data_IF_928485928490
#
_entry.id   IF_928485928490
#
_cell.length_a   1.000
_cell.length_b   1.000
_cell.length_c   1.000
_cell.angle_alpha   90.00
_cell.angle_beta   90.00
_cell.angle_gamma   90.00
#
_symmetry.space_group_name_H-M   'P 1'
#
loop_
_entity.id
_entity.type
_entity.pdbx_description
1 polymer ?
#
# COMPACT_ATOMS: atom_id res chain seq x y z
N UNK A 1 -13.36 -20.38 -9.71
CA UNK A 1 -13.41 -19.24 -7.99
C UNK A 1 -14.64 -19.41 -7.80
N UNK A 2 -14.54 -18.93 -6.76
CA UNK A 2 -15.93 -18.96 -5.39
C UNK A 2 -17.10 -17.92 -6.63
N UNK A 3 -16.96 -16.95 -7.28
CA UNK A 3 -17.95 -16.28 -7.91
C UNK A 3 -17.90 -16.20 -9.73
N UNK A 4 -17.22 -17.43 -10.09
CA UNK A 4 -17.41 -17.03 -11.46
C UNK A 4 -16.85 -16.54 -12.03
N UNK A 5 -15.69 -15.50 -11.69
CA UNK A 5 -14.98 -14.95 -12.11
C UNK A 5 -13.66 -14.95 -12.40
N UNK A 6 -13.13 -14.86 -13.88
CA UNK A 6 -11.38 -15.19 -14.20
C UNK A 6 -10.50 -14.40 -13.51
N UNK A 7 -10.00 -15.51 -12.74
CA UNK A 7 -8.85 -15.56 -11.95
C UNK A 7 -7.22 -14.96 -12.50
N UNK A 8 -6.46 -13.98 -11.75
CA UNK A 8 -5.41 -14.01 -11.97
C UNK A 8 -4.52 -14.96 -11.27
N UNK A 9 -3.71 -16.44 -11.84
CA UNK A 9 -3.48 -16.78 -10.78
C UNK A 9 -2.23 -16.43 -10.31
N UNK A 10 -1.50 -17.41 -8.63
CA UNK A 10 -0.44 -16.67 -8.23
C UNK A 10 0.69 -16.87 -8.83
N UNK A 11 0.89 -18.09 -9.84
CA UNK A 11 1.55 -17.71 -11.05
C UNK A 11 1.99 -17.26 -11.73
N UNK A 12 1.40 -16.28 -11.52
CA UNK A 12 1.44 -14.82 -13.12
C UNK A 12 2.35 -13.85 -11.98
N UNK A 13 2.07 -14.09 -10.99
CA UNK A 13 3.55 -13.04 -9.88
C UNK A 13 4.67 -14.04 -9.87
N UNK A 14 4.47 -15.34 -9.16
CA UNK A 14 5.42 -16.23 -8.94
C UNK A 14 6.23 -15.90 -9.98
N UNK A 15 6.27 -16.58 -11.47
CA UNK A 15 6.86 -16.44 -12.74
C UNK A 15 7.78 -15.35 -13.08
N UNK A 16 6.97 -14.30 -12.85
CA UNK A 16 7.71 -12.84 -12.90
C UNK A 16 8.71 -12.97 -12.01
N UNK A 17 8.45 -12.89 -10.69
CA UNK A 17 9.56 -12.74 -9.71
C UNK A 17 10.28 -14.11 -9.97
N UNK A 18 10.87 -15.11 -10.55
CA UNK A 18 12.01 -15.91 -10.62
C UNK A 18 12.34 -14.99 -12.04
N UNK A 19 11.98 -14.87 -12.95
CA UNK A 19 12.51 -14.18 -14.15
C UNK A 19 13.15 -13.03 -13.61
N UNK A 20 12.40 -12.26 -13.19
CA UNK A 20 13.68 -10.94 -12.37
C UNK A 20 14.97 -11.38 -11.61
N UNK A 21 14.50 -12.72 -10.58
CA UNK A 21 15.44 -12.36 -9.83
C UNK A 21 16.95 -13.37 -10.88
N UNK A 22 16.58 -14.14 -11.45
CA UNK A 22 17.79 -14.10 -12.41
C UNK A 22 18.27 -13.37 -13.04
N UNK A 23 17.58 -12.44 -13.35
CA UNK A 23 17.92 -11.11 -14.17
C UNK A 23 18.73 -10.31 -13.13
N UNK A 24 18.79 -10.26 -11.99
CA UNK A 24 19.47 -9.62 -10.80
C UNK A 24 20.57 -10.21 -10.45
N UNK A 25 20.61 -11.54 -11.08
CA UNK A 25 21.80 -12.74 -10.20
C UNK A 25 22.69 -12.11 -11.39
N UNK A 26 22.57 -12.19 -13.00
CA UNK A 26 22.98 -12.14 -13.70
C UNK A 26 23.81 -10.56 -13.94
N UNK A 27 23.03 -10.01 -13.82
CA UNK A 27 23.46 -8.37 -13.74
C UNK A 27 24.00 -7.76 -12.78
N UNK A 28 23.48 -7.89 -11.78
CA UNK A 28 23.66 -6.86 -10.53
C UNK A 28 22.49 -5.67 -10.28
N UNK A 29 21.73 -5.66 -11.03
CA UNK A 29 21.05 -4.67 -11.05
C UNK A 29 20.00 -4.68 -10.09
N UNK A 30 19.82 -3.53 -9.17
CA UNK A 30 18.88 -3.07 -7.91
C UNK A 30 17.87 -2.99 -8.36
N UNK A 31 16.24 -3.74 -8.12
CA UNK A 31 15.05 -3.91 -8.46
C UNK A 31 14.21 -3.80 -7.51
N UNK A 32 13.01 -2.69 -7.64
CA UNK A 32 11.83 -2.96 -6.44
C UNK A 32 10.95 -3.66 -7.02
N UNK A 33 10.68 -4.50 -6.52
CA UNK A 33 9.11 -5.07 -6.76
C UNK A 33 8.12 -4.45 -6.51
N UNK A 34 7.06 -3.97 -7.33
CA UNK A 34 6.17 -3.35 -7.05
C UNK A 34 4.51 -4.38 -6.28
N UNK A 35 4.33 -3.91 -5.99
CA UNK A 35 2.68 -4.56 -4.69
C UNK A 35 2.73 -6.10 -4.83
N UNK A 36 4.05 -6.95 -4.25
CA UNK A 36 3.68 -8.20 -3.83
C UNK A 36 2.25 -8.58 -3.38
N UNK A 37 1.26 -9.65 -3.91
CA UNK A 37 0.16 -9.78 -3.36
C UNK A 37 -0.15 -11.53 -2.69
N UNK A 38 0.84 -11.92 -3.22
CA UNK A 38 0.71 -13.02 -2.77
C UNK A 38 2.04 -13.68 -1.80
N UNK A 39 1.33 -14.68 -1.01
CA UNK A 39 2.09 -15.41 0.25
C UNK A 39 3.59 -16.37 -0.47
N UNK A 40 3.35 -16.81 -1.64
CA UNK A 40 4.54 -17.26 -2.15
C UNK A 40 5.49 -16.42 -2.92
N UNK A 41 5.38 -15.26 -3.32
CA UNK A 41 5.60 -14.04 -3.75
C UNK A 41 6.65 -13.97 -2.60
N UNK A 42 5.85 -13.46 -1.49
CA UNK A 42 6.76 -13.04 -0.43
C UNK A 42 7.94 -13.82 0.18
N UNK A 43 7.68 -15.15 0.27
CA UNK A 43 8.64 -16.15 0.69
C UNK A 43 9.87 -16.03 -0.38
N UNK A 44 9.31 -15.82 -1.89
CA UNK A 44 10.19 -15.99 -3.11
C UNK A 44 11.10 -14.64 -2.88
N UNK A 45 10.59 -13.29 -2.35
CA UNK A 45 11.10 -12.05 -1.91
C UNK A 45 12.57 -12.76 -0.76
N UNK A 46 11.81 -13.28 0.13
CA UNK A 46 12.35 -13.38 1.76
C UNK A 46 13.84 -14.05 0.97
N UNK A 47 13.46 -15.47 0.42
CA UNK A 47 14.71 -16.33 -0.45
C UNK A 47 16.02 -15.42 -1.10
N UNK A 48 14.90 -14.59 -1.98
CA UNK A 48 16.11 -13.46 -2.46
C UNK A 48 17.11 -12.73 -1.63
N UNK A 49 16.17 -12.02 -0.85
CA UNK A 49 17.22 -11.04 -0.03
C UNK A 49 17.83 -11.99 0.94
N UNK A 50 18.09 -13.15 1.40
CA UNK A 50 18.38 -14.00 2.27
C UNK A 50 19.86 -14.66 1.18
N UNK A 51 19.94 -14.44 -0.12
CA UNK A 51 20.68 -14.73 -0.83
C UNK A 51 21.71 -13.85 -1.42
N UNK A 52 21.62 -12.39 -0.96
CA UNK A 52 22.21 -10.95 -0.94
C UNK A 52 21.82 -10.89 -2.26
N UNK A 53 20.55 -10.67 -3.00
CA UNK A 53 20.03 -9.99 -4.03
C UNK A 53 19.42 -8.52 -3.79
N UNK A 54 20.20 -7.98 -4.26
CA UNK A 54 19.91 -6.62 -4.45
C UNK A 54 18.12 -5.87 -5.03
N UNK A 55 17.62 -6.69 -4.25
CA UNK A 55 15.83 -6.78 -4.04
C UNK A 55 15.28 -6.22 -3.03
N UNK A 56 14.17 -5.10 -3.59
CA UNK A 56 13.30 -4.36 -2.67
C UNK A 56 12.40 -4.60 -2.97
N UNK A 57 10.75 -4.85 -1.77
CA UNK A 57 9.56 -4.53 -2.69
C UNK A 57 8.72 -3.69 -1.89
N UNK A 58 7.48 -3.25 -2.61
CA UNK A 58 6.07 -3.15 -1.38
C UNK A 58 4.88 -3.72 -1.76
N UNK A 59 4.16 -3.35 -0.64
CA UNK A 59 2.34 -4.05 -0.64
C UNK A 59 1.75 -2.96 -0.81
N UNK A 60 0.95 -3.01 -1.86
CA UNK A 60 -0.89 -2.12 -1.57
C UNK A 60 -1.02 -2.23 0.03
N UNK A 61 -1.83 -1.16 0.41
CA UNK A 61 -2.58 -0.94 1.38
C UNK A 61 -3.83 -2.00 1.41
N UNK A 62 -4.41 -1.91 0.09
CA UNK A 62 -5.31 -2.69 -0.73
C UNK A 62 -5.29 -3.95 -0.46
N UNK A 63 -4.17 -4.89 -0.57
CA UNK A 63 -3.95 -6.47 -0.09
C UNK A 63 -3.35 -6.62 1.19
N UNK A 64 -2.98 -5.41 2.29
CA UNK A 64 -2.51 -5.60 3.43
C UNK A 64 -3.99 -5.88 4.15
N UNK A 65 -5.16 -5.28 3.41
CA UNK A 65 -6.35 -5.16 5.19
C UNK A 65 -7.21 -6.08 4.32
N UNK A 66 -7.46 -5.86 3.09
CA UNK A 66 -8.26 -6.97 2.00
C UNK A 66 -8.08 -8.20 1.51
N UNK A 67 -8.83 -9.65 1.25
CA UNK A 67 -9.11 -10.74 0.45
C UNK A 67 -10.30 -10.51 -0.41
N UNK A 68 -9.76 -11.75 -1.34
CA UNK A 68 -11.05 -11.90 -2.42
C UNK A 68 -12.44 -12.28 -1.22
N UNK A 69 -12.72 -12.35 0.10
CA UNK A 69 -13.79 -12.83 0.52
C UNK A 69 -14.63 -11.07 0.93
N UNK A 70 -13.73 -10.29 0.81
CA UNK A 70 -14.34 -8.61 1.17
C UNK A 70 -14.78 -7.56 -0.41
N UNK A 71 -14.48 -8.49 -1.44
CA UNK A 71 -15.05 -8.01 -2.98
C UNK A 71 -16.67 -9.01 -2.78
N UNK A 72 -17.60 -9.34 -1.92
CA UNK A 72 -19.01 -9.84 -1.69
C UNK A 72 -19.66 -10.02 -2.65
N UNK A 73 -20.65 -8.38 -2.77
CA UNK A 73 -21.45 -8.61 -4.38
C UNK A 73 -20.84 -8.19 -5.33
N UNK A 74 -19.48 -8.10 -5.57
CA UNK A 74 -19.02 -7.76 -6.80
C UNK A 74 -18.83 -6.54 -7.01
N UNK A 75 -18.56 -5.89 -5.65
CA UNK A 75 -18.32 -4.46 -5.29
C UNK A 75 -17.25 -4.00 -6.52
N UNK A 76 -17.57 -3.02 -7.03
CA UNK A 76 -16.19 -3.02 -8.30
C UNK A 76 -14.95 -1.53 -7.39
N UNK A 77 -15.40 -1.38 -6.34
CA UNK A 77 -14.32 -0.56 -5.73
C UNK A 77 -12.95 -1.30 -5.58
N UNK A 78 -13.69 -2.74 -5.17
CA UNK A 78 -12.52 -3.79 -4.66
C UNK A 78 -12.16 -4.50 -6.15
N UNK A 79 -12.37 -3.74 -7.45
CA UNK A 79 -11.53 -4.06 -8.60
C UNK A 79 -10.23 -3.55 -8.58
N UNK A 80 -9.01 -4.22 -8.77
CA UNK A 80 -7.83 -3.81 -8.71
C UNK A 80 -7.24 -4.19 -9.36
N UNK A 81 -5.64 -4.13 -9.06
CA UNK A 81 -4.64 -4.69 -9.82
C UNK A 81 -2.98 -4.40 -9.06
N UNK A 82 -2.82 -5.62 -8.65
CA UNK A 82 -3.10 -6.88 -8.72
C UNK A 82 -4.13 -7.41 -7.64
N UNK A 83 -5.09 -8.38 -8.24
CA UNK A 83 -6.16 -8.67 -7.55
C UNK A 83 -6.27 -9.00 -6.24
N UNK A 84 -7.56 -8.61 -5.25
CA UNK A 84 -7.33 -9.41 -3.41
C UNK A 84 -6.88 -10.98 -3.77
N UNK A 85 -6.67 -11.60 -2.63
CA UNK A 85 -6.53 -12.49 -2.69
C UNK A 85 -6.67 -13.48 -1.56
N UNK A 86 -6.53 -14.42 -1.06
CA UNK A 86 -7.19 -15.48 0.44
C UNK A 86 -6.35 -14.72 1.34
N UNK A 87 -7.43 -15.39 2.15
CA UNK A 87 -6.94 -14.82 3.73
C UNK A 87 -5.41 -15.01 3.93
N UNK A 88 -4.84 -16.20 3.51
CA UNK A 88 -3.50 -16.60 3.75
C UNK A 88 -2.10 -15.88 3.54
N UNK A 89 -2.97 -14.88 1.76
CA UNK A 89 -1.86 -14.00 1.15
C UNK A 89 -1.67 -12.67 1.81
N UNK A 90 -2.94 -12.34 2.55
CA UNK A 90 -3.22 -11.22 3.27
C UNK A 90 -2.22 -11.44 4.85
N UNK A 91 -2.05 -12.36 5.05
CA UNK A 91 -1.71 -12.84 6.45
C UNK A 91 0.15 -12.86 6.85
N UNK A 92 0.38 -13.28 5.25
CA UNK A 92 1.52 -13.53 5.18
C UNK A 92 2.43 -12.42 4.60
N UNK A 93 1.56 -10.99 3.52
CA UNK A 93 1.69 -9.78 3.20
C UNK A 93 1.80 -8.96 4.86
N UNK A 94 0.64 -9.05 5.56
CA UNK A 94 0.98 -8.40 7.08
C UNK A 94 2.54 -9.03 7.90
N UNK A 95 2.50 -10.04 7.81
CA UNK A 95 3.58 -10.82 8.44
C UNK A 95 4.69 -10.53 7.58
N UNK A 96 5.07 -9.90 6.52
CA UNK A 96 6.52 -9.72 5.77
C UNK A 96 6.26 -8.30 6.28
N UNK A 97 5.43 -7.24 5.80
CA UNK A 97 5.83 -6.13 6.16
C UNK A 97 6.30 -5.54 7.60
N UNK A 98 5.61 -6.25 8.62
CA UNK A 98 6.13 -6.40 10.06
C UNK A 98 7.63 -7.02 10.45
N UNK A 99 7.90 -7.73 9.35
CA UNK A 99 9.17 -8.39 9.81
C UNK A 99 10.23 -7.81 9.06
N UNK A 100 10.10 -6.88 7.55
CA UNK A 100 11.19 -6.63 7.05
C UNK A 100 11.15 -6.95 5.85
N UNK A 101 10.72 -8.53 5.73
CA UNK A 101 10.86 -8.80 4.23
C UNK A 101 10.42 -7.86 3.03
N UNK A 102 9.48 -7.26 3.51
CA UNK A 102 8.75 -5.88 2.75
C UNK A 102 8.89 -4.67 2.90
N UNK A 103 9.46 -3.95 2.22
CA UNK A 103 10.07 -2.74 2.66
C UNK A 103 9.54 -1.39 2.29
N UNK A 104 8.51 -1.71 2.01
CA UNK A 104 7.44 -0.17 1.93
C UNK A 104 5.51 -0.33 2.11
N UNK A 105 5.06 0.47 2.23
CA UNK A 105 3.43 0.66 2.39
C UNK A 105 3.06 1.32 1.26
N UNK A 106 2.61 1.16 0.26
CA UNK A 106 2.15 2.32 -0.77
C UNK A 106 0.49 2.54 -0.71
N UNK A 107 0.00 3.48 -1.02
CA UNK A 107 -1.64 3.75 -1.10
C UNK A 107 -2.02 2.94 -2.50
N UNK A 108 -1.47 2.90 -3.67
CA UNK A 108 -1.78 2.35 -4.83
C UNK A 108 -2.88 3.14 -5.41
N UNK A 109 -2.89 4.46 -5.32
CA UNK A 109 -3.34 5.15 -5.47
C UNK A 109 -3.99 5.14 -6.99
N UNK A 110 -4.64 4.82 -8.02
CA UNK A 110 -5.14 4.60 -8.89
C UNK A 110 -6.81 5.15 -9.40
N UNK A 111 -7.15 6.60 -9.07
CA UNK A 111 -8.22 7.11 -9.11
C UNK A 111 -8.88 6.83 -10.66
N UNK A 112 -10.19 6.66 -10.65
CA UNK A 112 -10.62 5.45 -11.71
C UNK A 112 -12.22 6.35 -11.98
N UNK A 113 -12.16 7.19 -13.46
CA UNK A 113 -13.52 7.42 -13.45
C UNK A 113 -14.95 6.97 -12.89
N UNK A 114 -16.10 7.41 -12.78
CA UNK A 114 -17.15 7.00 -11.93
C UNK A 114 -17.83 6.02 -12.66
N UNK A 115 -17.82 6.60 -14.46
CA UNK A 115 -18.66 5.29 -15.95
C UNK A 115 -17.65 4.41 -15.43
N UNK A 116 -16.58 4.38 -15.51
CA UNK A 116 -15.52 3.32 -15.61
C UNK A 116 -15.64 2.24 -14.18
N UNK A 117 -16.36 2.72 -13.33
CA UNK A 117 -16.62 1.69 -11.85
C UNK A 117 -18.13 1.66 -11.93
N UNK A 118 -18.84 2.00 -12.30
CA UNK A 118 -20.20 1.82 -12.69
C UNK A 118 -20.92 0.43 -13.56
N UNK A 119 -19.86 -0.18 -14.17
CA UNK A 119 -19.49 -1.05 -15.15
C UNK A 119 -19.85 -2.72 -14.14
N UNK A 120 -20.15 -4.00 -14.42
CA UNK A 120 -19.99 -4.98 -14.03
C UNK A 120 -18.46 -4.94 -13.53
N UNK A 121 -18.52 -5.83 -12.53
CA UNK A 121 -17.06 -6.11 -11.66
C UNK A 121 -15.85 -6.59 -12.71
N UNK A 122 -16.25 -7.40 -13.53
CA UNK A 122 -15.28 -8.23 -14.87
C UNK A 122 -15.37 -7.18 -15.94
N UNK A 123 -16.20 -6.22 -16.23
CA UNK A 123 -15.42 -4.93 -16.92
C UNK A 123 -15.33 -3.86 -16.42
N UNK A 124 -15.35 -3.22 -15.11
CA UNK A 124 -14.99 -2.36 -14.83
C UNK A 124 -13.06 -1.91 -14.43
N UNK A 125 -12.86 -1.07 -14.70
CA UNK A 125 -11.91 -0.89 -15.05
C UNK A 125 -11.10 -0.99 -13.47
N UNK A 126 -9.93 -1.16 -13.41
CA UNK A 126 -9.15 -1.79 -12.18
C UNK A 126 -8.30 -0.51 -11.29
N UNK A 127 -8.19 -0.08 -10.09
CA UNK A 127 -8.32 0.83 -9.17
C UNK A 127 -9.12 1.43 -7.86
N UNK A 128 -8.45 1.93 -7.10
CA UNK A 128 -8.66 2.84 -6.18
C UNK A 128 -8.06 4.39 -5.80
N UNK A 129 -9.11 4.91 -4.86
CA UNK A 129 -8.65 5.95 -4.21
C UNK A 129 -7.93 5.37 -2.94
N UNK A 130 -6.52 5.75 -2.84
CA UNK A 130 -6.29 5.28 -1.75
C UNK A 130 -5.20 6.44 -0.81
N UNK A 131 -4.25 7.78 -1.64
CA UNK A 131 -3.59 8.34 -1.37
C UNK A 131 -3.98 9.26 0.25
N UNK A 132 -5.23 9.54 0.36
CA UNK A 132 -5.65 10.15 1.50
C UNK A 132 -5.88 9.17 2.91
N UNK A 133 -5.81 7.96 2.22
CA UNK A 133 -5.92 7.05 3.33
C UNK A 133 -4.79 6.21 4.18
N UNK A 134 -3.54 6.16 3.72
CA UNK A 134 -2.48 5.80 3.80
C UNK A 134 -2.15 5.75 5.06
N UNK A 135 -2.09 6.76 5.67
CA UNK A 135 -1.60 7.12 7.50
C UNK A 135 -2.60 6.24 8.24
N UNK A 136 -3.39 6.03 8.00
CA UNK A 136 -4.50 5.76 9.00
C UNK A 136 -4.75 4.29 8.32
N UNK A 137 -4.65 3.90 7.32
CA UNK A 137 -4.73 2.25 7.31
C UNK A 137 -3.21 1.77 7.90
N UNK A 138 -2.02 2.68 7.42
CA UNK A 138 -0.60 2.07 8.64
C UNK A 138 -0.79 2.14 10.01
N UNK A 139 -2.10 3.22 10.31
CA UNK A 139 -1.80 2.91 12.06
C UNK A 139 -3.08 1.52 12.08
N UNK A 140 -3.50 1.61 11.74
CA UNK A 140 -4.64 0.42 11.85
C UNK A 140 -4.38 -0.86 12.14
N UNK A 141 -3.34 -1.03 10.34
CA UNK A 141 -2.13 -2.36 10.50
C UNK A 141 -1.36 -2.64 11.80
N UNK A 142 -0.77 -1.20 12.45
CA UNK A 142 0.05 -1.36 13.10
C UNK A 142 -0.49 -1.80 14.81
N UNK A 143 -1.68 -1.24 15.04
CA UNK A 143 -2.57 -1.72 16.07
C UNK A 143 -2.90 -3.08 15.87
N UNK A 144 -3.44 -3.69 14.97
CA UNK A 144 -3.87 -4.55 14.88
C UNK A 144 -2.58 -5.92 14.90
N UNK A 145 -1.51 -5.61 14.60
CA UNK A 145 -0.38 -6.61 14.63
C UNK A 145 0.61 -6.19 15.98
N UNK A 146 -0.07 -5.25 16.40
CA UNK A 146 0.83 -4.79 17.96
C UNK A 146 2.54 -4.56 17.05
N UNK A 147 2.84 -4.10 16.07
CA UNK A 147 3.71 -2.87 15.68
C UNK A 147 3.89 -1.84 15.84
N UNK A 148 5.16 -0.97 16.84
CA UNK A 148 5.26 -0.21 17.29
C UNK A 148 5.17 1.25 16.47
N UNK A 149 4.79 1.77 16.55
CA UNK A 149 3.86 3.31 15.93
C UNK A 149 4.93 4.12 14.59
N UNK A 150 6.74 4.12 15.20
CA UNK A 150 7.54 4.18 14.93
C UNK A 150 7.90 3.76 13.69
N UNK A 151 7.70 2.18 13.96
CA UNK A 151 8.40 0.84 12.91
C UNK A 151 7.26 1.60 11.29
N UNK A 152 6.09 1.32 11.77
CA UNK A 152 5.00 1.73 10.98
C UNK A 152 5.21 2.83 10.40
N UNK A 153 4.76 3.67 10.74
CA UNK A 153 5.57 5.37 10.06
C UNK A 153 6.58 4.94 9.04
N UNK A 154 7.22 4.42 9.28
CA UNK A 154 8.94 4.06 8.90
C UNK A 154 8.74 3.61 7.45
N UNK A 155 7.58 2.48 7.41
CA UNK A 155 7.80 1.50 6.25
C UNK A 155 6.82 2.89 4.87
N UNK A 156 6.32 3.88 5.30
CA UNK A 156 5.69 5.20 4.59
C UNK A 156 6.23 6.12 4.30
N UNK A 157 7.64 6.59 5.38
CA UNK A 157 8.29 7.56 5.52
C UNK A 157 10.01 7.07 5.24
N UNK A 158 10.84 6.81 5.99
CA UNK A 158 12.31 6.81 5.86
C UNK A 158 12.52 5.42 4.96
N UNK A 159 11.69 4.26 5.42
CA UNK A 159 12.21 2.85 4.73
C UNK A 159 11.85 2.51 3.15
N UNK A 160 10.41 3.64 2.99
CA UNK A 160 9.97 4.53 1.79
C UNK A 160 11.28 4.82 1.14
N UNK A 161 12.03 6.30 1.70
CA UNK A 161 12.60 6.88 0.68
C UNK A 161 14.61 6.09 1.46
N UNK A 162 14.22 5.01 1.42
CA UNK A 162 15.53 4.37 1.46
C UNK A 162 15.30 3.19 0.23
N UNK A 163 13.92 3.03 -0.04
CA UNK A 163 14.08 2.07 -1.34
C UNK A 163 14.13 2.94 -2.33
N UNK A 164 13.74 4.29 -2.27
CA UNK A 164 14.22 4.89 -3.91
C UNK A 164 15.40 5.73 -3.50
N UNK A 165 16.63 5.60 -2.80
CA UNK A 165 17.52 5.92 -2.46
C UNK A 165 17.98 7.65 -2.80
N UNK A 166 19.48 7.64 -3.47
CA UNK A 166 19.87 8.76 -3.51
C UNK A 166 18.39 9.82 -4.35
N UNK A 167 17.57 8.98 -5.22
CA UNK A 167 16.25 10.31 -5.49
C UNK A 167 15.84 11.02 -4.46
N UNK A 168 15.40 10.25 -3.48
CA UNK A 168 14.93 10.58 -2.17
C UNK A 168 15.56 11.62 -1.64
N UNK A 169 16.77 12.33 -2.04
CA UNK A 169 17.03 13.63 -1.55
C UNK A 169 17.01 12.93 -0.03
N UNK A 170 16.46 14.45 0.38
CA UNK A 170 15.97 14.28 2.51
C UNK A 170 14.87 13.57 3.06
N UNK A 171 13.73 13.42 2.08
CA UNK A 171 13.03 13.19 2.44
C UNK A 171 12.38 11.74 3.43
N UNK A 172 11.40 11.66 4.16
CA UNK A 172 11.38 10.86 5.42
C UNK A 172 12.46 10.84 6.36
N UNK A 173 12.80 11.81 6.37
CA UNK A 173 13.42 12.34 8.12
C UNK A 173 12.96 13.69 8.60
N UNK A 174 13.61 13.62 9.96
CA UNK A 174 12.97 14.69 10.72
C UNK A 174 14.26 15.26 11.14
N UNK A 175 14.89 15.73 10.37
CA UNK A 175 16.55 16.45 10.85
C UNK A 175 16.44 17.84 10.82
N UNK A 176 17.42 18.66 11.77
CA UNK A 176 17.95 20.03 11.38
C UNK A 176 18.56 20.38 9.86
N UNK A 177 18.02 21.29 9.11
CA UNK A 177 18.61 21.21 8.18
C UNK A 177 18.01 20.70 6.75
N UNK A 178 16.69 19.68 7.24
CA UNK A 178 16.58 19.23 6.11
C UNK A 178 15.18 20.23 5.60
N UNK A 179 14.43 19.53 4.14
CA UNK A 179 12.99 20.11 4.11
C UNK A 179 11.65 20.17 5.30
N UNK A 180 11.40 21.25 5.62
CA UNK A 180 10.36 21.31 6.61
C UNK A 180 9.14 20.34 6.11
N UNK A 181 9.43 18.89 5.72
CA UNK A 181 7.87 18.23 4.84
C UNK A 181 7.36 17.75 6.21
N UNK A 182 6.31 17.53 6.78
CA UNK A 182 5.80 17.39 8.03
C UNK A 182 4.20 16.94 8.13
N UNK A 183 3.95 16.18 8.48
CA UNK A 183 2.47 15.65 8.65
C UNK A 183 2.22 15.77 10.45
N UNK A 184 1.49 16.54 10.51
CA UNK A 184 0.64 16.42 12.28
C UNK A 184 -0.57 15.92 12.32
N UNK A 185 -0.65 14.96 13.18
CA UNK A 185 -1.95 14.04 13.00
C UNK A 185 -2.06 13.86 14.86
N UNK A 186 -3.49 13.64 14.47
CA UNK A 186 -3.83 12.67 16.26
C UNK A 186 -4.03 11.40 15.74
N UNK A 187 -3.40 10.58 16.91
CA UNK A 187 -3.02 9.01 16.40
C UNK A 187 -4.31 8.48 16.91
N UNK A 188 -4.88 8.94 17.65
CA UNK A 188 -6.13 9.17 18.36
C UNK A 188 -7.47 9.51 18.07
N UNK A 189 -7.47 10.41 17.38
CA UNK A 189 -9.11 10.15 16.94
C UNK A 189 -9.19 9.60 15.99
N UNK A 190 -10.47 9.28 15.25
CA UNK A 190 -11.00 8.37 14.26
C UNK A 190 -11.74 9.40 13.56
N UNK A 191 -12.22 8.60 12.34
CA UNK A 191 -13.00 9.18 10.90
C UNK A 191 -13.34 8.39 10.52
N UNK A 192 -14.76 8.75 9.71
CA UNK A 192 -15.34 7.88 8.59
C UNK A 192 -14.72 8.25 7.45
N UNK A 193 -14.66 7.02 6.51
CA UNK A 193 -14.06 7.37 4.98
C UNK A 193 -15.39 7.53 4.31
N UNK A 194 -15.56 8.43 4.13
CA UNK A 194 -16.93 9.01 3.17
C UNK A 194 -16.78 9.62 1.53
N UNK A 195 -17.27 9.34 0.45
CA UNK A 195 -16.43 10.39 -0.11
C UNK A 195 -17.07 11.63 -0.20
N UNK A 196 -17.55 12.57 0.52
CA UNK A 196 -17.29 13.75 0.93
C UNK A 196 -16.01 14.21 1.52
N UNK A 197 -15.31 13.83 2.60
CA UNK A 197 -13.85 13.44 3.25
C UNK A 197 -13.22 13.59 1.94
N UNK A 198 -13.26 12.94 0.51
CA UNK A 198 -12.13 12.65 -0.27
C UNK A 198 -12.01 14.01 -1.19
N UNK A 199 -10.88 13.98 -1.12
CA UNK A 199 -10.54 15.35 -2.03
C UNK A 199 -9.70 14.95 -3.19
N UNK A 200 -9.42 13.76 -3.68
CA UNK A 200 -9.50 13.29 -4.75
C UNK A 200 -10.48 13.30 -5.94
N UNK A 201 -10.47 13.65 -7.30
CA UNK A 201 -11.28 13.42 -8.56
C UNK A 201 -12.39 11.83 -8.41
N UNK A 202 -11.27 11.26 -8.30
CA UNK A 202 -11.99 9.58 -8.21
C UNK A 202 -12.54 9.47 -6.37
N UNK A 203 -13.55 9.05 -6.40
CA UNK A 203 -13.89 8.51 -4.79
C UNK A 203 -14.33 7.23 -4.49
N UNK A 204 -14.00 6.47 -5.15
CA UNK A 204 -14.16 5.31 -5.31
C UNK A 204 -12.99 4.34 -4.49
N UNK A 205 -13.38 3.83 -3.30
CA UNK A 205 -12.12 3.31 -2.28
C UNK A 205 -13.35 2.21 -1.81
N UNK A 206 -12.31 0.87 -1.62
CA UNK A 206 -12.72 -0.26 -0.79
C UNK A 206 -13.08 0.08 0.53
N UNK A 207 -12.31 1.11 1.30
CA UNK A 207 -12.99 1.23 2.50
C UNK A 207 -13.89 2.63 2.82
N UNK A 208 -14.37 2.77 2.18
CA UNK A 208 -15.86 3.44 2.19
C UNK A 208 -16.76 2.99 3.35
N UNK A 209 -17.27 3.84 4.27
CA UNK A 209 -17.65 3.59 5.24
C UNK A 209 -17.10 2.97 6.75
N UNK A 210 -15.97 2.82 6.40
CA UNK A 210 -14.98 2.11 7.60
C UNK A 210 -14.70 3.16 8.45
N UNK A 211 -14.87 3.24 9.70
CA UNK A 211 -13.78 3.91 10.77
C UNK A 211 -12.62 3.69 10.64
N UNK A 212 -11.92 4.87 10.57
CA UNK A 212 -10.00 4.98 10.67
C UNK A 212 -9.89 5.21 11.55
N UNK A 213 -8.39 5.15 12.50
CA UNK A 213 -7.98 5.76 13.34
C UNK A 213 -6.77 7.07 12.14
N UNK A 214 -6.42 7.44 13.58
CA UNK A 214 -5.46 8.83 12.68
C UNK A 214 -5.88 9.72 11.66
N UNK A 215 -6.20 10.76 12.27
CA UNK A 215 -6.67 12.44 11.67
C UNK A 215 -5.47 13.24 11.53
N UNK A 216 -5.35 13.65 10.08
CA UNK A 216 -4.33 14.29 9.98
C UNK A 216 -5.16 15.94 10.00
N UNK A 217 -3.93 17.05 10.72
CA UNK A 217 -4.81 18.25 11.80
C UNK A 217 -3.68 19.23 10.66
N UNK A 218 -2.27 18.79 10.27
CA UNK A 218 -1.75 19.71 9.43
C UNK A 218 -0.66 19.20 8.42
N UNK A 219 -0.64 19.36 7.28
CA UNK A 219 0.67 18.75 6.24
C UNK A 219 1.53 20.29 5.83
N UNK A 220 2.42 20.24 5.82
CA UNK A 220 3.72 20.89 5.48
C UNK A 220 4.56 20.77 4.81
N UNK A 221 4.94 21.27 3.63
CA UNK A 221 5.63 20.91 2.33
C UNK A 221 6.05 21.98 2.59
N UNK A 222 7.95 21.57 2.42
CA UNK A 222 9.17 23.00 2.29
C UNK A 222 8.90 23.91 3.15
N UNK A 223 8.24 23.77 4.48
CA UNK A 223 8.04 25.05 5.45
C UNK A 223 6.77 25.46 4.79
N UNK A 224 6.12 25.28 3.55
CA UNK A 224 4.83 25.73 3.32
C UNK A 224 3.42 25.26 4.03
N UNK A 225 2.65 25.76 4.38
CA UNK A 225 1.44 25.00 5.30
C UNK A 225 0.50 24.48 3.64
N UNK A 226 0.87 23.67 3.15
CA UNK A 226 -0.19 22.39 2.08
C UNK A 226 -1.58 22.73 2.50
N UNK A 227 -2.13 21.85 3.86
CA UNK A 227 -3.13 21.56 4.52
C UNK A 227 -2.98 21.96 6.11
N UNK A 228 -4.42 22.09 6.57
CA UNK A 228 -4.62 22.26 7.68
C UNK A 228 -6.29 21.96 7.76
N UNK A 229 -6.59 20.93 8.76
CA UNK A 229 -7.79 21.13 9.18
C UNK A 229 -8.38 21.84 9.49
N UNK A 230 -10.07 21.81 9.48
CA UNK A 230 -10.83 22.95 9.47
C UNK A 230 -11.44 22.97 10.93
N UNK A 231 -11.34 22.28 11.46
CA UNK A 231 -11.51 21.95 13.16
C UNK A 231 -10.67 20.36 14.24
#
# INVERSE_FOLDING_TARGET
TRMGLSGVPVAAETIALHTIFELVRATGARVHLCRISSAAGVALVRDAKAQGLTVTCDVSMNSLHLTDVDIGYFDSRMRLNPPLRQQRDRDALRAGLADGTIDALVSDHTPVDADAKVLPFAECEPGATGLELLLSLTLKWAQELKVPVEKALGTVTAQAAQVIGAAAGQAGQLTVGAAADICVFDPTAHWVVTPAELKSQGRHTPFSGLELPGVVRATVAGGRLAYQATR
#
